data_IF_306570569910
#
_entry.id   IF_306570569910
#
_cell.length_a   1.000
_cell.length_b   1.000
_cell.length_c   1.000
_cell.angle_alpha   90.00
_cell.angle_beta   90.00
_cell.angle_gamma   90.00
#
_symmetry.space_group_name_H-M   'P 1'
#
loop_
_entity.id
_entity.type
_entity.pdbx_description
1 polymer ?
#
# COMPACT_ATOMS: atom_id res chain seq x y z
N UNK A 1 12.95 -12.03 30.80
CA UNK A 1 12.04 -10.94 30.64
C UNK A 1 10.62 -12.43 31.08
N UNK A 2 10.38 -11.95 32.19
CA UNK A 2 9.13 -13.00 32.80
C UNK A 2 7.98 -12.69 31.63
N UNK A 3 7.66 -14.06 31.52
CA UNK A 3 6.37 -14.15 30.53
C UNK A 3 5.39 -13.61 31.31
N UNK A 4 4.90 -13.57 32.48
CA UNK A 4 3.77 -13.01 33.24
C UNK A 4 3.17 -11.96 32.86
N UNK A 5 3.75 -11.35 31.90
CA UNK A 5 3.58 -9.75 31.61
C UNK A 5 3.51 -9.87 29.94
N UNK A 6 3.46 -10.92 29.00
CA UNK A 6 3.41 -10.63 27.95
C UNK A 6 1.34 -11.15 27.98
N UNK A 7 0.48 -10.10 27.38
CA UNK A 7 -0.63 -10.27 26.61
C UNK A 7 -0.79 -11.66 25.24
N UNK A 8 -1.91 -11.29 24.77
CA UNK A 8 -2.28 -11.96 23.43
C UNK A 8 -1.30 -11.10 22.41
N UNK A 9 -1.36 -11.68 21.18
CA UNK A 9 -0.47 -11.16 20.54
C UNK A 9 -1.32 -9.62 19.41
N UNK A 10 -0.80 -8.51 18.74
CA UNK A 10 -1.60 -7.57 18.18
C UNK A 10 -2.88 -8.16 17.85
N UNK A 11 -2.55 -8.55 16.61
CA UNK A 11 -3.33 -9.25 15.85
C UNK A 11 -4.73 -10.06 16.12
N UNK A 12 -4.54 -10.88 17.72
CA UNK A 12 -5.75 -10.98 18.39
C UNK A 12 -6.69 -10.40 18.69
N UNK A 13 -6.04 -8.79 19.56
CA UNK A 13 -6.47 -7.86 19.44
C UNK A 13 -7.52 -7.40 18.92
N UNK A 14 -7.14 -7.40 17.30
CA UNK A 14 -7.33 -7.16 16.13
C UNK A 14 -8.67 -7.74 15.62
N UNK A 15 -8.28 -8.74 15.92
CA UNK A 15 -9.70 -10.19 15.79
C UNK A 15 -10.73 -9.43 16.47
N UNK A 16 -10.70 -9.82 18.15
CA UNK A 16 -11.48 -9.55 18.96
C UNK A 16 -12.11 -8.46 18.55
N UNK A 17 -11.70 -7.28 18.12
CA UNK A 17 -11.95 -5.90 17.46
C UNK A 17 -12.67 -5.79 16.02
N UNK A 18 -12.58 -6.78 15.69
CA UNK A 18 -12.98 -7.06 13.97
C UNK A 18 -13.12 -6.23 13.23
N UNK A 19 -11.91 -5.97 13.36
CA UNK A 19 -11.01 -4.50 12.98
C UNK A 19 -9.76 -5.57 12.03
N UNK A 20 -9.11 -6.90 12.19
CA UNK A 20 -7.74 -6.68 11.39
C UNK A 20 -7.78 -6.67 9.96
N UNK A 21 -8.99 -7.26 9.29
CA UNK A 21 -8.84 -7.29 8.02
C UNK A 21 -9.12 -5.56 6.86
N UNK A 22 -9.80 -4.86 8.03
CA UNK A 22 -9.51 -3.65 7.33
C UNK A 22 -8.07 -2.83 7.72
N UNK A 23 -7.52 -3.39 8.82
CA UNK A 23 -5.94 -2.98 9.58
C UNK A 23 -5.05 -3.26 8.39
N UNK A 24 -5.15 -4.53 8.53
CA UNK A 24 -4.39 -5.11 7.41
C UNK A 24 -4.20 -4.62 5.88
N UNK A 25 -5.85 -4.12 5.34
CA UNK A 25 -6.21 -3.57 4.03
C UNK A 25 -4.91 -2.13 3.95
N UNK A 26 -5.11 -1.45 5.10
CA UNK A 26 -4.54 -0.39 5.49
C UNK A 26 -3.40 -0.36 5.07
N UNK A 27 -2.60 -1.13 5.74
CA UNK A 27 -1.04 -2.00 6.19
C UNK A 27 -0.46 -1.75 4.74
N UNK A 28 -1.42 -3.10 3.93
CA UNK A 28 -0.75 -3.15 2.48
C UNK A 28 -0.70 -1.90 1.37
N UNK A 29 -1.74 -0.86 1.36
CA UNK A 29 -1.92 0.59 0.99
C UNK A 29 -0.73 1.49 1.55
N UNK A 30 -0.62 1.30 2.57
CA UNK A 30 0.50 1.86 3.51
C UNK A 30 1.98 1.76 2.62
N UNK A 31 2.32 0.29 2.73
CA UNK A 31 3.64 -0.06 1.88
C UNK A 31 3.37 0.61 0.38
N UNK A 32 2.27 0.46 -0.15
CA UNK A 32 2.36 0.80 -1.91
C UNK A 32 2.76 2.43 -1.73
N UNK A 33 1.95 3.10 -1.37
CA UNK A 33 2.26 4.52 -1.33
C UNK A 33 3.61 4.83 -0.85
N UNK A 34 4.30 4.40 0.17
CA UNK A 34 5.28 4.25 1.04
C UNK A 34 6.56 4.09 -0.45
N UNK A 35 6.01 3.08 -1.27
CA UNK A 35 7.37 2.12 -2.14
C UNK A 35 7.10 3.44 -3.32
N UNK A 36 5.79 4.04 -3.45
CA UNK A 36 5.73 4.86 -4.92
C UNK A 36 6.45 6.18 -4.67
N UNK A 37 6.21 6.49 -3.64
CA UNK A 37 6.88 7.79 -2.94
C UNK A 37 8.18 8.11 -2.80
N UNK A 38 8.57 6.80 -2.53
CA UNK A 38 10.19 6.87 -2.32
C UNK A 38 11.15 6.52 -3.68
N UNK A 39 10.74 5.98 -4.32
CA UNK A 39 10.48 5.87 -6.03
C UNK A 39 10.74 6.96 -6.45
N UNK A 40 9.75 7.59 -6.49
CA UNK A 40 9.43 9.18 -7.53
C UNK A 40 10.40 10.06 -6.25
N UNK A 41 10.68 10.16 -5.41
CA UNK A 41 12.01 10.82 -5.02
C UNK A 41 13.08 10.81 -5.38
N UNK A 42 13.60 9.11 -5.48
CA UNK A 42 14.97 8.66 -6.44
C UNK A 42 14.92 8.74 -7.72
N UNK A 43 13.78 9.05 -8.56
CA UNK A 43 13.77 9.69 -9.58
C UNK A 43 13.48 10.94 -9.95
N UNK A 44 13.47 11.95 -9.08
CA UNK A 44 13.14 13.07 -9.28
C UNK A 44 11.75 13.34 -9.70
N UNK A 45 10.73 12.37 -9.82
CA UNK A 45 9.48 12.26 -10.81
C UNK A 45 8.53 12.80 -10.22
N UNK A 46 7.62 13.82 -10.73
CA UNK A 46 6.80 14.81 -9.93
C UNK A 46 5.32 13.55 -10.38
N UNK A 47 4.15 13.91 -9.76
CA UNK A 47 2.89 13.67 -9.91
C UNK A 47 2.66 13.35 -11.18
N UNK A 48 2.68 14.79 -11.71
CA UNK A 48 1.84 15.18 -13.18
C UNK A 48 2.79 14.25 -14.10
N UNK A 49 4.06 14.19 -13.55
CA UNK A 49 5.07 13.49 -15.36
C UNK A 49 5.39 12.13 -15.09
N UNK A 50 4.61 11.23 -13.42
CA UNK A 50 4.43 9.92 -13.35
C UNK A 50 3.15 9.47 -14.08
N UNK A 51 1.73 10.46 -13.93
CA UNK A 51 0.49 10.10 -14.19
C UNK A 51 0.37 9.89 -15.68
N UNK A 52 1.78 10.59 -16.83
CA UNK A 52 1.65 11.00 -18.03
C UNK A 52 2.56 9.80 -18.48
N UNK A 53 3.68 9.52 -17.86
CA UNK A 53 4.07 8.07 -18.05
C UNK A 53 3.32 6.63 -18.09
N UNK A 54 2.85 6.92 -16.94
CA UNK A 54 1.57 5.75 -16.68
C UNK A 54 0.14 5.86 -17.63
N UNK A 55 0.03 6.60 -18.14
CA UNK A 55 -1.23 6.92 -18.98
C UNK A 55 -2.61 6.66 -18.51
N UNK A 56 -2.38 7.75 -16.96
CA UNK A 56 -3.17 7.46 -16.27
C UNK A 56 -3.17 9.42 -15.90
N UNK A 57 -4.33 9.41 -15.10
CA UNK A 57 -5.03 10.98 -14.48
C UNK A 57 -3.97 10.73 -13.24
N UNK A 58 -3.43 12.27 -13.14
CA UNK A 58 -3.13 12.83 -11.54
C UNK A 58 -3.87 12.39 -10.42
N UNK A 59 -5.42 12.03 -10.24
CA UNK A 59 -5.99 11.62 -9.60
C UNK A 59 -5.78 10.47 -8.93
N UNK A 60 -5.85 9.83 -10.60
CA UNK A 60 -5.48 8.08 -9.68
C UNK A 60 -4.10 8.02 -8.87
N UNK A 61 -2.86 9.19 -9.71
CA UNK A 61 -1.88 8.03 -8.90
C UNK A 61 -1.83 9.37 -6.94
N UNK A 62 -2.63 10.29 -7.28
CA UNK A 62 -3.32 10.67 -5.78
C UNK A 62 -3.43 9.84 -4.86
N UNK A 63 -4.42 8.94 -5.71
CA UNK A 63 -5.01 8.17 -5.10
C UNK A 63 -4.45 6.83 -4.38
N UNK A 64 -3.40 6.51 -5.36
CA UNK A 64 -2.04 5.57 -4.86
C UNK A 64 -1.56 6.08 -3.49
N UNK A 65 -1.12 7.36 -3.97
CA UNK A 65 0.25 8.21 -2.98
C UNK A 65 -0.64 8.24 -1.49
N UNK A 66 -2.61 8.42 -1.60
CA UNK A 66 -3.04 8.45 0.01
C UNK A 66 -2.98 6.62 0.42
N UNK A 67 -2.46 7.12 1.62
CA UNK A 67 -2.11 5.33 2.88
C UNK A 67 -3.25 5.21 2.59
N UNK A 68 -4.35 6.12 3.17
CA UNK A 68 -5.80 5.71 3.93
C UNK A 68 -6.54 5.02 2.86
N UNK A 69 -6.29 5.49 1.25
CA UNK A 69 -7.23 5.05 0.51
C UNK A 69 -7.48 3.61 0.00
N UNK A 70 -7.59 2.57 0.61
CA UNK A 70 -7.99 1.16 0.10
C UNK A 70 -8.42 0.75 -1.29
N UNK A 71 -9.34 1.76 -1.46
CA UNK A 71 -9.87 2.06 -2.75
C UNK A 71 -9.00 1.97 -4.33
N UNK A 72 -8.17 1.16 -4.48
CA UNK A 72 -7.46 1.01 -5.81
C UNK A 72 -7.90 -0.40 -6.76
N UNK A 73 -7.77 0.09 -7.80
CA UNK A 73 -8.02 -1.07 -9.08
C UNK A 73 -6.39 -1.91 -9.23
N UNK A 74 -6.86 -3.11 -9.74
CA UNK A 74 -5.76 -3.88 -10.08
C UNK A 74 -4.96 -3.26 -11.36
N UNK A 75 -5.50 -2.57 -12.56
CA UNK A 75 -4.62 -2.03 -13.31
C UNK A 75 -4.37 -0.86 -12.60
N UNK A 76 -4.35 0.15 -11.48
CA UNK A 76 -3.95 0.79 -10.86
C UNK A 76 -2.53 0.59 -10.13
N UNK A 77 -2.69 -0.70 -9.57
CA UNK A 77 -1.32 -1.36 -8.87
C UNK A 77 -0.22 -1.92 -9.70
N UNK A 78 -0.91 -2.58 -11.06
CA UNK A 78 -0.11 -3.04 -12.31
C UNK A 78 0.92 -2.19 -12.84
N UNK A 79 0.47 -0.94 -13.14
CA UNK A 79 1.09 0.33 -13.53
C UNK A 79 2.40 0.67 -12.45
N UNK A 80 1.89 0.69 -11.28
CA UNK A 80 2.77 1.08 -10.36
C UNK A 80 3.97 0.45 -9.82
N UNK A 81 3.87 -0.97 -9.88
CA UNK A 81 4.33 -2.46 -9.89
C UNK A 81 5.35 -2.21 -11.04
N UNK A 82 4.85 -2.09 -12.30
CA UNK A 82 5.47 -1.62 -13.55
C UNK A 82 6.55 -0.72 -13.39
N UNK A 83 6.32 0.60 -12.52
CA UNK A 83 7.42 1.48 -12.82
C UNK A 83 8.47 1.53 -11.81
N UNK A 84 7.89 0.21 -10.45
CA UNK A 84 8.50 0.05 -9.72
C UNK A 84 9.54 -0.86 -9.61
N UNK A 85 9.71 -1.47 -10.94
CA UNK A 85 10.34 -2.82 -11.33
C UNK A 85 9.95 -4.22 -10.65
N UNK A 86 8.45 -4.09 -9.92
CA UNK A 86 8.32 -5.47 -9.78
C UNK A 86 7.44 -6.02 -10.13
N UNK A 87 6.50 -7.20 -9.40
CA UNK A 87 5.76 -7.94 -9.83
C UNK A 87 4.96 -8.37 -9.07
N UNK A 88 3.23 -8.14 -8.93
CA UNK A 88 2.33 -8.55 -8.26
C UNK A 88 2.02 -10.19 -7.81
N UNK A 89 2.36 -10.45 -6.69
CA UNK A 89 2.37 -11.98 -6.29
C UNK A 89 0.55 -11.91 -5.22
N UNK A 90 0.17 -12.41 -6.01
CA UNK A 90 -1.37 -12.65 -4.88
C UNK A 90 -1.60 -14.09 -4.92
N UNK A 91 -1.79 -14.08 -3.33
CA UNK A 91 -2.24 -15.73 -3.27
C UNK A 91 -3.66 -15.70 -2.09
N UNK A 92 -4.14 -16.66 -2.04
CA UNK A 92 -5.01 -17.06 -0.83
C UNK A 92 -4.59 -18.20 -0.16
N UNK A 93 -4.27 -17.96 0.99
CA UNK A 93 -3.97 -19.18 1.92
C UNK A 93 -5.14 -19.57 2.38
#
# INVERSE_FOLDING_TARGET
>A
MDKKHIGSSFDSFLEEEEILQESEAVAIKRIIAYALEQKMLADNMSVNRLAKELETSRTAICRILDPENTSITLNTIEKVAKYLGKRIVLSFA
#
